data_IF_239302176507
#
_entry.id   IF_239302176507
#
_cell.length_a   1.000
_cell.length_b   1.000
_cell.length_c   1.000
_cell.angle_alpha   90.00
_cell.angle_beta   90.00
_cell.angle_gamma   90.00
#
_symmetry.space_group_name_H-M   'P 1'
#
loop_
_entity.id
_entity.type
_entity.pdbx_description
1 polymer ?
#
# COMPACT_ATOMS: atom_id res chain seq x y z
N UNK A 1 16.98 23.10 16.22
CA UNK A 1 17.45 21.79 16.10
C UNK A 1 17.37 21.83 14.35
N UNK A 2 18.68 21.31 13.75
CA UNK A 2 18.73 21.47 12.28
C UNK A 2 17.74 20.38 11.62
N UNK A 3 16.93 20.22 11.68
CA UNK A 3 16.08 19.96 10.81
C UNK A 3 16.00 20.39 9.25
N UNK A 4 17.63 20.35 9.08
CA UNK A 4 17.99 20.36 7.63
C UNK A 4 16.99 19.48 6.74
N UNK A 5 16.03 19.96 5.90
CA UNK A 5 15.16 19.51 4.87
C UNK A 5 16.48 18.75 4.02
N UNK A 6 16.76 17.46 4.36
CA UNK A 6 17.51 16.12 4.24
C UNK A 6 16.55 15.64 3.12
N UNK A 7 16.61 16.20 1.90
CA UNK A 7 15.98 15.93 0.68
C UNK A 7 16.93 14.06 0.82
N UNK A 8 16.09 12.98 1.07
CA UNK A 8 16.76 11.55 0.74
C UNK A 8 17.43 11.73 -0.74
N UNK A 9 18.74 12.12 -0.82
CA UNK A 9 19.10 11.84 -2.62
C UNK A 9 18.77 10.42 -2.86
N UNK A 10 17.84 10.46 -3.94
CA UNK A 10 17.52 9.44 -5.01
C UNK A 10 15.69 9.46 -4.39
N UNK A 11 15.45 9.40 -3.24
CA UNK A 11 14.05 8.82 -3.47
C UNK A 11 13.02 9.49 -4.37
N UNK A 12 13.34 10.59 -4.57
CA UNK A 12 12.03 11.27 -5.19
C UNK A 12 12.11 10.32 -6.71
N UNK A 13 13.23 10.41 -7.46
CA UNK A 13 13.58 9.96 -8.57
C UNK A 13 13.05 8.36 -8.72
N UNK A 14 13.61 7.77 -7.33
CA UNK A 14 12.98 6.26 -7.83
C UNK A 14 11.60 6.35 -7.51
N UNK A 15 10.51 6.96 -6.70
CA UNK A 15 9.31 7.17 -6.63
C UNK A 15 8.90 7.14 -8.24
N UNK A 16 9.30 8.53 -8.79
CA UNK A 16 8.79 8.69 -9.90
C UNK A 16 9.45 7.65 -11.14
N UNK A 17 10.38 7.03 -11.05
CA UNK A 17 10.38 5.48 -12.43
C UNK A 17 9.40 4.39 -11.86
N UNK A 18 9.09 4.76 -10.65
CA UNK A 18 8.12 3.43 -10.49
C UNK A 18 6.11 3.98 -10.52
N UNK A 19 6.38 5.24 -10.77
CA UNK A 19 5.02 5.74 -11.08
C UNK A 19 3.86 5.58 -11.80
N UNK A 20 4.64 4.21 -13.36
CA UNK A 20 3.47 3.96 -13.63
C UNK A 20 2.95 2.29 -13.35
N UNK A 21 3.79 1.64 -12.53
CA UNK A 21 3.65 0.38 -11.70
C UNK A 21 2.58 0.79 -10.43
N UNK A 22 2.38 2.15 -9.52
CA UNK A 22 1.96 2.50 -8.84
C UNK A 22 0.55 3.28 -9.42
N UNK A 23 0.54 3.70 -10.74
CA UNK A 23 -0.95 3.48 -11.27
C UNK A 23 -1.37 2.23 -11.46
N UNK A 24 -0.76 1.49 -11.85
CA UNK A 24 -1.51 0.20 -12.39
C UNK A 24 -2.31 -0.53 -10.76
N UNK A 25 -1.13 -0.36 -9.93
CA UNK A 25 -2.07 -0.86 -8.74
C UNK A 25 -3.18 -0.11 -8.20
N UNK A 26 -2.91 0.92 -8.31
CA UNK A 26 -4.15 2.04 -7.92
C UNK A 26 -5.26 1.89 -8.61
N UNK A 27 -5.26 1.93 -10.03
CA UNK A 27 -6.55 1.34 -10.35
C UNK A 27 -6.63 -0.17 -10.72
N UNK A 28 -5.96 -1.16 -9.82
CA UNK A 28 -6.02 -2.29 -10.05
C UNK A 28 -7.16 -2.49 -8.88
N UNK A 29 -6.88 -1.78 -7.79
CA UNK A 29 -7.37 -2.00 -6.23
C UNK A 29 -8.71 -1.10 -6.48
N UNK A 30 -8.60 0.15 -7.16
CA UNK A 30 -10.22 1.17 -7.27
C UNK A 30 -10.85 0.28 -7.88
N UNK A 31 -11.02 -0.48 -8.96
CA UNK A 31 -11.61 -1.15 -9.75
C UNK A 31 -12.12 -2.59 -9.28
N UNK A 32 -11.43 -2.84 -7.89
CA UNK A 32 -12.08 -4.15 -7.05
C UNK A 32 -11.98 -3.69 -5.86
N UNK A 33 -13.19 -3.00 -5.46
CA UNK A 33 -13.27 -2.27 -4.28
C UNK A 33 -13.59 -3.48 -3.44
N UNK A 34 -13.30 -3.85 -1.92
CA UNK A 34 -14.17 -4.48 -0.89
C UNK A 34 -14.10 -3.80 0.05
N UNK A 35 -15.31 -4.38 1.06
CA UNK A 35 -15.81 -3.77 2.44
C UNK A 35 -14.90 -4.03 3.06
N UNK A 36 -14.92 -3.45 4.24
CA UNK A 36 -14.20 -3.36 5.90
C UNK A 36 -14.18 -5.12 6.09
N UNK A 37 -13.32 -5.51 6.68
CA UNK A 37 -13.08 -6.86 6.48
C UNK A 37 -13.16 -8.14 6.06
N UNK A 38 -13.57 -8.08 4.53
CA UNK A 38 -14.07 -8.65 3.52
C UNK A 38 -12.63 -8.60 2.15
N UNK A 39 -12.22 -7.83 2.40
CA UNK A 39 -10.67 -7.36 1.39
C UNK A 39 -10.33 -8.63 0.93
N UNK A 40 -10.47 -9.31 0.71
CA UNK A 40 -9.47 -10.99 0.51
C UNK A 40 -8.41 -10.61 -0.62
N UNK A 41 -9.06 -9.82 -2.28
CA UNK A 41 -8.09 -9.85 -3.24
C UNK A 41 -7.29 -8.80 -2.56
N UNK A 42 -7.15 -7.93 -2.16
CA UNK A 42 -6.41 -6.58 -1.69
C UNK A 42 -5.53 -6.85 -0.66
N UNK A 43 -5.91 -7.90 0.09
CA UNK A 43 -4.97 -8.32 1.37
C UNK A 43 -4.23 -9.14 0.60
N UNK A 44 -4.21 -10.25 0.08
CA UNK A 44 -3.27 -11.11 -0.95
C UNK A 44 -2.52 -10.42 -1.71
N UNK A 45 -3.25 -9.56 -2.49
CA UNK A 45 -2.36 -8.55 -3.24
C UNK A 45 -1.03 -7.80 -2.79
N UNK A 46 -1.71 -7.16 -1.90
CA UNK A 46 -0.66 -6.43 -0.47
C UNK A 46 0.47 -7.60 -0.07
N UNK A 47 -0.04 -8.66 0.02
CA UNK A 47 0.74 -9.81 1.28
C UNK A 47 1.40 -10.20 0.05
N UNK A 48 1.11 -10.83 -1.08
CA UNK A 48 2.43 -11.25 -2.23
C UNK A 48 3.11 -10.31 -2.49
N UNK A 49 3.16 -8.80 -2.66
CA UNK A 49 4.25 -7.91 -2.92
C UNK A 49 4.80 -7.71 -2.19
N UNK A 50 4.51 -7.80 -0.60
CA UNK A 50 5.68 -7.63 0.34
C UNK A 50 6.69 -8.67 0.34
N UNK A 51 5.88 -9.72 0.54
CA UNK A 51 6.79 -10.94 0.27
C UNK A 51 7.96 -11.17 -0.72
N UNK A 52 7.12 -10.63 -2.19
CA UNK A 52 7.85 -10.74 -3.33
C UNK A 52 9.44 -9.61 -2.99
N UNK A 53 9.19 -9.06 -2.14
CA UNK A 53 10.55 -7.70 -1.85
C UNK A 53 11.35 -8.65 -0.44
N UNK A 54 11.04 -9.59 -0.02
CA UNK A 54 11.89 -10.22 1.17
C UNK A 54 11.09 -9.90 2.42
N UNK A 55 10.40 -8.58 2.76
CA UNK A 55 9.59 -8.43 3.78
C UNK A 55 8.94 -9.93 4.39
N UNK A 56 9.06 -9.64 5.85
CA UNK A 56 8.29 -10.77 6.44
C UNK A 56 7.24 -10.30 6.80
N UNK A 57 6.02 -10.95 6.67
CA UNK A 57 4.55 -10.85 6.48
C UNK A 57 3.63 -11.52 7.53
N UNK A 58 2.75 -11.38 8.13
CA UNK A 58 1.75 -11.83 9.23
C UNK A 58 0.15 -11.44 8.34
N UNK A 59 -0.49 -12.24 8.00
CA UNK A 59 -1.76 -12.18 7.71
C UNK A 59 -3.00 -12.48 8.34
N UNK A 60 -4.06 -12.05 8.58
CA UNK A 60 -4.92 -12.08 9.94
C UNK A 60 -4.42 -12.03 10.88
N UNK A 61 -3.64 -10.49 11.34
CA UNK A 61 -3.24 -10.15 12.31
C UNK A 61 -4.36 -9.46 13.30
N UNK A 62 -3.57 -8.99 13.92
CA UNK A 62 -4.35 -7.83 15.09
C UNK A 62 -5.42 -6.49 13.72
N UNK A 63 -6.45 -6.75 14.03
CA UNK A 63 -7.21 -5.88 13.51
C UNK A 63 -8.26 -6.42 12.27
N UNK A 64 -8.13 -8.37 12.44
CA UNK A 64 -9.00 -8.41 11.41
C UNK A 64 -8.85 -9.87 10.23
N UNK A 65 -9.79 -10.34 9.60
CA UNK A 65 -8.82 -11.52 8.91
C UNK A 65 -8.47 -10.91 7.86
N UNK A 66 -8.20 -9.85 7.20
CA UNK A 66 -7.76 -8.96 5.79
C UNK A 66 -6.80 -8.14 6.48
N UNK A 67 -6.12 -8.47 8.16
CA UNK A 67 -5.20 -7.33 8.55
C UNK A 67 -4.13 -8.23 7.84
N UNK A 68 -3.18 -7.08 7.01
CA UNK A 68 -1.63 -7.16 6.55
C UNK A 68 -0.47 -6.48 7.50
N UNK A 69 0.28 -7.44 8.42
CA UNK A 69 1.44 -6.71 9.01
C UNK A 69 2.74 -6.96 8.17
N UNK A 70 3.48 -6.22 7.74
CA UNK A 70 4.87 -6.68 7.45
C UNK A 70 5.82 -5.71 7.96
N UNK A 71 6.58 -6.62 8.36
CA UNK A 71 8.27 -6.23 8.95
C UNK A 71 9.47 -6.13 7.90
N UNK A 72 9.99 -5.50 7.66
CA UNK A 72 11.25 -4.89 7.29
C UNK A 72 12.20 -4.67 8.39
N UNK A 73 13.21 -5.64 8.28
CA UNK A 73 14.59 -5.17 8.98
C UNK A 73 15.47 -4.63 7.94
N UNK A 74 16.52 -3.72 8.82
CA UNK A 74 17.61 -2.75 7.75
C UNK A 74 19.15 -4.17 8.00
N UNK A 75 19.35 -3.64 7.27
CA UNK A 75 21.02 -4.42 7.38
C UNK A 75 21.68 -4.33 8.37
N UNK A 76 21.77 -2.97 8.84
CA UNK A 76 21.93 -2.72 10.42
C UNK A 76 21.54 -3.10 11.72
N UNK A 77 21.48 -3.94 12.20
CA UNK A 77 21.05 -3.88 13.84
C UNK A 77 20.71 -2.45 14.27
N UNK A 78 19.23 -2.28 14.63
CA UNK A 78 18.86 -1.04 15.58
C UNK A 78 17.52 -1.53 16.22
N UNK A 79 17.75 -0.95 17.71
CA UNK A 79 16.33 -0.84 18.31
C UNK A 79 15.34 0.17 18.05
N UNK A 80 15.29 1.48 16.75
CA UNK A 80 14.55 2.08 16.49
C UNK A 80 13.70 1.57 15.05
N UNK A 81 12.37 1.51 15.28
CA UNK A 81 11.30 1.45 14.60
C UNK A 81 10.67 2.45 14.05
N UNK A 82 9.81 2.14 12.72
CA UNK A 82 8.97 2.65 12.57
C UNK A 82 7.70 2.84 11.98
N UNK A 83 6.40 2.94 12.60
CA UNK A 83 5.10 2.10 11.88
C UNK A 83 4.71 3.24 10.70
N UNK A 84 4.16 2.58 9.51
CA UNK A 84 3.71 3.53 8.50
C UNK A 84 2.34 2.17 8.59
N UNK A 85 1.23 2.95 7.96
CA UNK A 85 -0.08 2.56 8.09
C UNK A 85 -1.17 2.84 6.94
N UNK A 86 -1.61 2.54 6.41
CA UNK A 86 -2.72 2.14 5.30
C UNK A 86 -3.57 1.29 4.93
N UNK A 87 -5.17 2.03 5.23
CA UNK A 87 -6.20 1.46 4.96
C UNK A 87 -6.59 0.73 3.07
N UNK A 88 -7.34 -0.69 3.35
CA UNK A 88 -7.26 -1.12 2.25
C UNK A 88 -9.00 -1.21 2.15
N UNK A 89 -9.88 -0.75 2.95
CA UNK A 89 -11.36 -0.84 2.46
C UNK A 89 -11.79 -0.12 1.38
N UNK A 90 -13.12 -0.54 0.81
CA UNK A 90 -14.03 0.38 0.50
C UNK A 90 -15.36 0.90 0.71
N UNK A 91 -16.01 1.55 0.33
CA UNK A 91 -17.39 1.74 0.87
C UNK A 91 -18.73 1.21 0.43
N UNK A 92 -19.70 1.11 0.90
CA UNK A 92 -21.01 0.68 0.23
C UNK A 92 -21.85 2.01 -0.25
N UNK A 93 -20.93 2.24 -1.18
CA UNK A 93 -21.78 3.56 -2.15
C UNK A 93 -21.28 3.11 -3.99
N UNK A 94 -22.38 3.31 -4.53
CA UNK A 94 -22.26 3.16 -5.59
C UNK A 94 -21.09 4.54 -6.46
N UNK A 95 -19.95 4.26 -7.52
CA UNK A 95 -19.25 5.12 -8.18
C UNK A 95 -19.79 5.90 -9.22
N UNK A 96 -20.40 7.13 -9.30
CA UNK A 96 -20.54 7.83 -10.36
C UNK A 96 -19.59 7.98 -11.04
N UNK A 97 -18.26 7.83 -11.35
CA UNK A 97 -17.32 8.39 -12.01
C UNK A 97 -17.24 7.32 -13.53
N UNK A 98 -17.18 7.94 -14.55
CA UNK A 98 -16.55 7.45 -15.85
C UNK A 98 -15.33 6.94 -16.02
N UNK A 99 -14.33 6.85 -14.89
CA UNK A 99 -13.00 6.19 -15.55
C UNK A 99 -13.33 4.82 -15.87
N UNK A 100 -12.01 4.74 -16.55
CA UNK A 100 -11.62 4.13 -17.47
C UNK A 100 -11.15 2.69 -16.17
N UNK A 101 -10.95 2.97 -14.63
CA UNK A 101 -11.04 1.94 -13.86
C UNK A 101 -11.91 2.17 -12.77
N UNK A 102 -13.02 2.51 -13.36
CA UNK A 102 -14.09 2.48 -12.25
C UNK A 102 -14.55 0.91 -11.57
N UNK A 103 -15.22 1.44 -10.35
CA UNK A 103 -15.40 0.07 -9.40
C UNK A 103 -16.05 -1.02 -10.70
N UNK A 104 -15.93 -2.13 -10.35
CA UNK A 104 -16.25 -2.97 -11.07
C UNK A 104 -17.51 -4.28 -10.27
N UNK A 105 -17.17 -3.75 -8.68
CA UNK A 105 -18.32 -4.04 -7.89
C UNK A 105 -19.54 -3.57 -7.30
N UNK A 106 -20.45 -3.56 -7.81
CA UNK A 106 -21.72 -2.20 -7.85
C UNK A 106 -21.86 -2.69 -6.33
N UNK A 107 -22.44 -1.03 -6.16
CA UNK A 107 -22.41 -0.45 -4.62
C UNK A 107 -21.39 -0.48 -3.82
N UNK A 108 -20.00 -0.54 -3.91
CA UNK A 108 -19.05 -0.64 -3.81
C UNK A 108 -18.16 0.22 -4.32
N UNK A 109 -17.43 0.91 -3.83
CA UNK A 109 -16.30 2.41 -4.08
C UNK A 109 -14.91 2.37 -2.93
N UNK A 110 -14.32 2.93 -3.39
CA UNK A 110 -12.69 3.92 -3.20
C UNK A 110 -13.57 5.29 -2.86
N UNK A 111 -13.79 5.62 -2.49
CA UNK A 111 -14.58 7.26 -2.39
C UNK A 111 -14.01 7.66 -1.47
N UNK A 112 -12.75 6.91 -0.42
CA UNK A 112 -11.89 7.76 0.37
C UNK A 112 -10.88 7.95 0.08
N UNK A 113 -10.08 7.44 -0.79
CA UNK A 113 -8.70 7.04 -1.54
C UNK A 113 -8.02 5.90 -1.17
N UNK A 114 -8.59 5.14 -0.07
CA UNK A 114 -7.92 3.71 0.13
C UNK A 114 -7.14 3.40 -0.80
N UNK A 115 -7.46 3.03 -1.80
CA UNK A 115 -6.45 2.45 -3.04
C UNK A 115 -5.46 3.32 -3.56
N UNK A 116 -5.56 4.81 -3.15
CA UNK A 116 -4.42 5.89 -2.88
C UNK A 116 -3.44 5.38 -2.22
N UNK A 117 -3.69 5.03 -0.60
CA UNK A 117 -2.66 5.02 0.53
C UNK A 117 -2.38 4.02 0.25
N UNK A 118 -3.19 3.22 0.03
CA UNK A 118 -2.25 1.45 0.10
C UNK A 118 -1.09 1.90 -1.53
N UNK A 119 -1.28 2.42 -1.89
CA UNK A 119 -0.45 2.23 -3.36
C UNK A 119 0.58 3.25 -3.16
N UNK A 120 0.46 4.31 -1.79
CA UNK A 120 1.49 4.98 -1.63
C UNK A 120 2.66 4.36 -0.70
N UNK A 121 1.82 3.30 0.18
CA UNK A 121 2.89 2.51 1.55
C UNK A 121 3.30 1.51 0.29
N UNK A 122 2.63 0.75 -0.61
CA UNK A 122 3.39 -0.32 -1.10
C UNK A 122 4.72 0.18 -1.86
N UNK A 123 4.82 1.29 -2.80
CA UNK A 123 5.78 2.13 -3.38
C UNK A 123 6.77 2.48 -2.02
N UNK A 124 6.76 3.36 -1.09
CA UNK A 124 7.42 3.07 -0.11
C UNK A 124 7.82 1.84 0.57
N UNK A 125 7.35 0.67 0.88
CA UNK A 125 7.59 -0.64 1.24
C UNK A 125 8.60 -1.10 -0.08
N UNK A 126 8.21 -0.79 -1.05
CA UNK A 126 9.08 -1.58 -2.27
C UNK A 126 10.61 -0.68 -2.34
N UNK A 127 10.53 0.74 -1.96
CA UNK A 127 11.67 1.54 -2.17
C UNK A 127 12.66 0.95 -0.95
N UNK A 128 12.06 0.89 0.24
CA UNK A 128 12.72 0.79 1.60
C UNK A 128 13.48 -0.77 1.62
N UNK A 129 12.68 -1.43 1.05
CA UNK A 129 13.19 -2.93 0.60
C UNK A 129 14.55 -2.81 -0.46
N UNK A 130 14.49 -2.60 -0.86
CA UNK A 130 15.54 -2.26 -2.31
C UNK A 130 16.76 -1.30 -1.64
N UNK A 131 16.23 -0.15 -0.71
CA UNK A 131 17.47 0.35 0.08
C UNK A 131 17.59 0.26 1.80
N UNK A 132 17.60 -0.85 2.08
CA UNK A 132 17.41 -1.09 3.32
C UNK A 132 18.70 -1.23 3.94
N UNK A 133 19.82 -0.49 4.14
CA UNK A 133 21.34 -0.22 4.47
C UNK A 133 20.88 0.19 5.80
#
# INVERSE_FOLDING_TARGET
>A
AQWAHASLPGVKQAILDDHDLMRRWRHDIHANPELGFEERRTCDLVAKLLKSWGVEVAVGAVGGPTAVVGVLHGRTASERCMGLRADMDGLPISEQSTTSYRSRNDGVHHGCGHDGHTTMLLAAAKYLASTRD
#
